data_IF_624422021667
#
_entry.id   IF_624422021667
#
_cell.length_a   1.000
_cell.length_b   1.000
_cell.length_c   1.000
_cell.angle_alpha   90.00
_cell.angle_beta   90.00
_cell.angle_gamma   90.00
#
_symmetry.space_group_name_H-M   'P 1'
#
loop_
_entity.id
_entity.type
_entity.pdbx_description
1 polymer ?
#
# COMPACT_ATOMS: atom_id res chain seq x y z
N UNK A 1 -0.02 -8.02 6.79
CA UNK A 1 -1.40 -7.64 6.92
C UNK A 1 -2.06 -8.76 5.81
N UNK A 2 -3.57 -9.02 6.32
CA UNK A 2 -4.65 -10.03 5.66
C UNK A 2 -5.30 -8.87 5.14
N UNK A 3 -5.73 -9.47 3.43
CA UNK A 3 -7.10 -8.72 2.72
C UNK A 3 -7.88 -10.08 2.63
N UNK A 4 -8.89 -9.82 3.73
CA UNK A 4 -10.34 -10.74 3.41
C UNK A 4 -10.86 -9.83 2.15
N UNK A 5 -11.17 -10.15 1.01
CA UNK A 5 -11.85 -10.09 0.17
C UNK A 5 -13.23 -10.44 0.22
N UNK A 6 -13.71 -10.94 1.02
CA UNK A 6 -15.17 -11.28 0.81
C UNK A 6 -15.80 -10.11 2.40
N UNK A 7 -15.24 -9.41 2.44
CA UNK A 7 -15.56 -8.47 3.67
C UNK A 7 -15.26 -6.96 2.88
N UNK A 8 -14.85 -6.89 1.55
CA UNK A 8 -14.49 -5.67 1.28
C UNK A 8 -16.01 -5.03 0.61
N UNK A 9 -16.39 -3.82 0.87
CA UNK A 9 -17.73 -3.21 0.56
C UNK A 9 -16.88 -2.34 -0.88
N UNK A 10 -15.78 -2.24 -1.43
CA UNK A 10 -15.42 -1.70 -2.51
C UNK A 10 -15.49 -0.05 -1.94
N UNK A 11 -15.44 0.84 -0.69
CA UNK A 11 -16.04 2.19 -0.74
C UNK A 11 -14.98 3.12 -0.72
N UNK A 12 -13.75 2.84 -0.91
CA UNK A 12 -12.11 3.54 -1.09
C UNK A 12 -12.01 4.16 0.22
N UNK A 13 -12.33 4.03 1.13
CA UNK A 13 -12.13 4.87 2.89
C UNK A 13 -10.62 4.25 2.57
N UNK A 14 -9.93 3.21 2.62
CA UNK A 14 -8.85 2.67 2.31
C UNK A 14 -7.77 3.79 1.53
N UNK A 15 -8.43 3.82 0.35
CA UNK A 15 -7.80 4.75 -0.86
C UNK A 15 -7.56 5.84 0.06
N UNK A 16 -8.47 6.69 0.69
CA UNK A 16 -8.40 8.00 0.63
C UNK A 16 -7.52 8.12 1.91
N UNK A 17 -8.21 7.72 2.78
CA UNK A 17 -7.19 7.84 4.53
C UNK A 17 -5.81 7.53 4.07
N UNK A 18 -5.42 6.75 3.17
CA UNK A 18 -4.35 6.67 3.03
C UNK A 18 -3.26 8.15 2.24
N UNK A 19 -4.31 8.55 1.02
CA UNK A 19 -3.68 9.48 0.46
C UNK A 19 -3.62 10.74 1.42
N UNK A 20 -4.44 10.83 2.56
CA UNK A 20 -4.53 12.02 3.40
C UNK A 20 -3.33 11.80 4.45
N UNK A 21 -3.16 10.64 4.91
CA UNK A 21 -1.94 10.60 5.68
C UNK A 21 -0.63 10.58 5.12
N UNK A 22 -0.51 10.52 3.66
CA UNK A 22 0.87 10.89 2.90
C UNK A 22 0.77 11.87 1.80
N UNK A 23 -0.20 12.46 1.98
CA UNK A 23 -0.29 13.57 0.90
C UNK A 23 -0.39 13.32 -0.55
N UNK A 24 -0.39 11.84 -1.13
CA UNK A 24 0.13 11.15 -2.11
C UNK A 24 -0.41 12.34 -3.40
N UNK A 25 -0.36 12.83 -4.46
CA UNK A 25 -0.40 13.69 -5.90
C UNK A 25 -1.65 12.70 -6.21
N UNK A 26 -2.82 13.49 -6.86
CA UNK A 26 -4.07 12.77 -7.80
C UNK A 26 -3.55 11.22 -8.06
N UNK A 27 -2.78 11.59 -9.25
CA UNK A 27 -2.28 9.92 -9.70
C UNK A 27 -1.81 8.86 -9.01
N UNK A 28 -0.83 9.19 -7.71
CA UNK A 28 -0.39 8.51 -7.30
C UNK A 28 -1.23 7.51 -5.81
N UNK A 29 -1.37 6.48 -5.90
CA UNK A 29 -2.21 5.33 -4.85
C UNK A 29 -1.52 4.44 -4.74
N UNK A 30 -1.39 4.87 -3.23
CA UNK A 30 0.23 3.67 -2.52
C UNK A 30 -0.71 2.14 -2.11
N UNK A 31 -2.46 1.99 -2.33
CA UNK A 31 -3.55 1.14 -2.34
C UNK A 31 -4.40 1.60 -3.39
N UNK A 32 -5.10 0.41 -3.32
CA UNK A 32 -5.95 0.64 -4.42
C UNK A 32 -7.25 -0.61 -4.37
N UNK A 33 -8.66 -0.10 -4.88
CA UNK A 33 -9.80 -1.09 -4.79
C UNK A 33 -9.96 -1.42 -6.23
N UNK A 34 -10.19 -2.38 -6.98
CA UNK A 34 -10.70 -2.91 -8.38
C UNK A 34 -11.41 -3.77 -8.25
N UNK A 35 -12.84 -2.94 -9.02
CA UNK A 35 -13.91 -4.54 -8.86
C UNK A 35 -13.59 -4.95 -10.50
N UNK A 36 -13.64 -6.37 -9.53
CA UNK A 36 -14.23 -7.63 -10.94
C UNK A 36 -15.28 -7.95 -11.23
N UNK A 37 -15.49 -8.48 -12.36
CA UNK A 37 -16.50 -9.30 -12.57
C UNK A 37 -16.35 -10.15 -13.59
N UNK A 38 -17.68 -11.27 -13.03
CA UNK A 38 -17.79 -12.60 -14.34
C UNK A 38 -18.11 -13.14 -14.41
N UNK A 39 -19.06 -14.06 -15.45
CA UNK A 39 -20.22 -14.26 -15.22
C UNK A 39 -21.45 -13.77 -16.32
N UNK A 40 -22.63 -14.01 -16.86
CA UNK A 40 -23.25 -13.85 -17.77
C UNK A 40 -24.76 -13.65 -16.33
N UNK A 41 -25.53 -12.89 -17.08
CA UNK A 41 -26.94 -12.62 -16.91
C UNK A 41 -27.79 -13.95 -16.60
N UNK A 42 -28.29 -14.70 -15.82
CA UNK A 42 -28.34 -13.77 -14.76
C UNK A 42 -27.54 -13.73 -13.26
N UNK A 43 -26.44 -14.80 -13.97
CA UNK A 43 -25.49 -15.30 -13.42
C UNK A 43 -24.31 -14.19 -12.92
N UNK A 44 -24.26 -12.99 -12.99
CA UNK A 44 -22.80 -12.17 -12.68
C UNK A 44 -23.07 -12.25 -11.56
N UNK A 45 -21.96 -12.22 -11.54
CA UNK A 45 -20.96 -11.54 -9.93
C UNK A 45 -20.12 -10.53 -10.06
N UNK A 46 -19.69 -9.98 -9.06
CA UNK A 46 -18.56 -8.92 -8.36
C UNK A 46 -17.98 -9.13 -7.26
N UNK A 47 -16.76 -8.93 -7.47
CA UNK A 47 -15.96 -9.06 -6.38
C UNK A 47 -15.39 -7.32 -6.70
N UNK A 48 -14.46 -7.30 -4.96
CA UNK A 48 -13.54 -6.00 -4.89
C UNK A 48 -12.14 -6.53 -4.93
N UNK A 49 -10.93 -5.93 -5.47
CA UNK A 49 -9.40 -6.60 -5.18
C UNK A 49 -9.24 -6.06 -4.86
N UNK A 50 -8.03 -5.74 -3.30
CA UNK A 50 -7.62 -5.09 -2.70
C UNK A 50 -6.16 -5.09 -3.62
N UNK A 51 -5.32 -3.70 -3.77
CA UNK A 51 -4.12 -3.78 -4.50
C UNK A 51 -3.22 -2.97 -3.31
N UNK A 52 -1.76 -3.10 -3.36
CA UNK A 52 -1.00 -2.22 -2.33
C UNK A 52 0.35 -2.85 -2.57
N UNK A 53 1.35 -2.73 -2.14
CA UNK A 53 2.63 -3.04 -1.91
C UNK A 53 2.31 -4.53 -1.22
N UNK A 54 3.03 -5.80 -1.72
CA UNK A 54 3.06 -6.95 -1.31
C UNK A 54 4.17 -7.02 -0.16
N UNK A 55 5.21 -5.90 0.02
CA UNK A 55 6.52 -6.43 0.83
C UNK A 55 6.89 -7.77 0.98
N UNK A 56 7.26 -8.01 -0.38
CA UNK A 56 7.81 -9.34 -0.40
C UNK A 56 8.82 -9.89 0.28
N UNK A 57 9.24 -11.20 0.74
CA UNK A 57 10.37 -11.51 1.04
C UNK A 57 11.54 -11.70 0.32
N UNK A 58 11.21 -12.01 -0.82
CA UNK A 58 12.93 -11.94 -1.70
C UNK A 58 12.05 -10.69 -2.89
N UNK A 59 12.00 -9.54 -2.38
CA UNK A 59 11.51 -8.23 -2.63
C UNK A 59 12.68 -7.97 -3.89
N UNK A 60 12.49 -8.21 -5.34
CA UNK A 60 12.71 -7.66 -6.58
C UNK A 60 13.51 -6.15 -6.70
N UNK A 61 12.90 -5.29 -6.25
CA UNK A 61 12.77 -3.96 -5.99
C UNK A 61 14.05 -3.16 -4.94
N UNK A 62 14.28 -4.44 -4.01
CA UNK A 62 15.34 -4.05 -2.94
C UNK A 62 16.54 -4.28 -3.80
N UNK A 63 16.44 -5.50 -4.85
CA UNK A 63 18.00 -6.26 -5.55
C UNK A 63 18.44 -5.17 -6.17
N UNK A 64 16.99 -4.63 -7.36
CA UNK A 64 17.39 -3.72 -8.21
C UNK A 64 18.10 -2.42 -7.77
N UNK A 65 17.71 -1.84 -6.78
CA UNK A 65 18.22 -0.65 -6.19
C UNK A 65 19.36 -0.42 -6.17
N UNK A 66 20.22 0.66 -6.74
CA UNK A 66 21.74 0.75 -7.09
C UNK A 66 21.76 2.00 -6.05
N UNK A 67 21.37 2.36 -5.46
CA UNK A 67 21.86 3.30 -4.32
C UNK A 67 20.95 2.90 -3.18
N UNK A 68 20.45 1.47 -3.07
CA UNK A 68 19.93 1.34 -2.04
C UNK A 68 18.87 1.66 -1.21
N UNK A 69 18.29 2.87 -1.95
CA UNK A 69 17.21 3.97 -1.41
C UNK A 69 15.70 2.93 -0.75
N UNK A 70 16.14 1.88 -1.27
CA UNK A 70 14.75 0.52 -1.24
C UNK A 70 15.39 -0.11 -0.56
N UNK A 71 14.73 -0.41 0.70
CA UNK A 71 15.30 -1.47 1.58
C UNK A 71 13.99 -2.14 2.73
N UNK A 72 14.67 -3.56 3.01
CA UNK A 72 13.38 -4.38 3.84
C UNK A 72 14.04 -4.41 5.66
N UNK A 73 13.09 -4.15 6.06
CA UNK A 73 13.39 -3.80 7.48
C UNK A 73 13.08 -5.48 8.19
N UNK A 74 13.92 -5.22 9.07
CA UNK A 74 14.02 -6.73 10.50
C UNK A 74 12.30 -7.41 10.62
N UNK A 75 11.10 -6.14 11.29
CA UNK A 75 9.96 -6.46 10.45
C UNK A 75 9.27 -6.34 9.79
N UNK A 76 9.64 -7.01 8.30
CA UNK A 76 9.38 -7.07 7.08
C UNK A 76 8.67 -6.42 6.13
N UNK A 77 8.51 -5.06 6.79
CA UNK A 77 7.95 -3.90 5.71
C UNK A 77 9.44 -3.44 4.86
N UNK A 78 8.84 -3.52 3.40
CA UNK A 78 9.86 -2.97 2.43
C UNK A 78 9.44 -1.28 2.94
N UNK A 79 10.51 -0.63 2.58
CA UNK A 79 10.47 1.54 3.67
C UNK A 79 11.35 1.72 2.05
N UNK A 80 11.29 2.95 2.22
CA UNK A 80 11.94 4.04 1.01
C UNK A 80 12.60 4.66 1.61
N UNK A 81 14.07 5.26 1.09
CA UNK A 81 14.45 6.56 1.78
C UNK A 81 14.93 7.30 0.65
N UNK A 82 13.83 8.38 1.03
CA UNK A 82 13.82 9.05 -0.41
C UNK A 82 14.69 10.38 -0.42
N UNK A 83 15.72 10.32 0.22
CA UNK A 83 16.98 10.88 0.33
C UNK A 83 18.29 10.32 -0.59
N UNK A 84 17.90 8.99 -0.50
CA UNK A 84 18.79 8.70 -1.38
C UNK A 84 18.74 7.96 -2.34
N UNK A 85 16.91 8.23 -2.77
CA UNK A 85 16.13 7.82 -4.01
C UNK A 85 16.59 8.82 -5.32
N UNK A 86 17.56 8.53 -6.13
CA UNK A 86 17.61 9.40 -7.27
C UNK A 86 16.49 8.65 -8.78
N UNK A 87 15.76 8.72 -8.33
CA UNK A 87 14.11 8.32 -8.91
C UNK A 87 14.64 7.24 -10.98
N UNK A 88 15.22 6.78 -10.95
CA UNK A 88 15.70 5.82 -11.72
C UNK A 88 14.65 4.98 -12.69
N UNK A 89 13.60 4.85 -11.65
CA UNK A 89 12.59 3.38 -11.95
C UNK A 89 13.09 2.39 -12.36
N UNK A 90 13.83 1.50 -11.85
CA UNK A 90 14.42 0.72 -11.97
C UNK A 90 13.68 -0.41 -11.06
N UNK A 91 13.27 0.07 -10.00
CA UNK A 91 12.03 -0.72 -9.23
C UNK A 91 10.77 -0.55 -9.33
N UNK A 92 10.80 0.18 -10.17
CA UNK A 92 8.86 0.64 -10.79
C UNK A 92 9.41 -0.52 -11.80
N UNK A 93 9.62 -0.89 -12.50
CA UNK A 93 9.78 -1.84 -14.01
C UNK A 93 10.07 -3.35 -13.09
N UNK A 94 10.62 -3.19 -12.31
CA UNK A 94 10.78 -4.85 -11.37
C UNK A 94 10.22 -5.12 -10.03
N UNK A 95 9.18 -4.64 -10.05
CA UNK A 95 7.80 -4.66 -9.30
C UNK A 95 6.62 -5.60 -10.01
N UNK A 96 6.34 -7.00 -9.68
CA UNK A 96 5.21 -7.68 -10.38
C UNK A 96 4.22 -7.59 -10.19
N UNK A 97 3.23 -6.41 -9.19
CA UNK A 97 1.87 -5.96 -8.57
C UNK A 97 2.26 -4.36 -9.13
N UNK A 98 2.87 -3.96 -9.74
CA UNK A 98 2.96 -2.75 -10.07
C UNK A 98 2.52 -1.61 -8.58
N UNK A 99 2.72 -1.70 -7.75
CA UNK A 99 2.71 -1.32 -6.75
C UNK A 99 3.90 0.55 -6.12
N UNK A 100 4.51 0.77 -7.09
CA UNK A 100 5.47 1.51 -7.79
C UNK A 100 5.19 2.55 -7.97
N UNK A 101 5.24 4.02 -7.77
CA UNK A 101 5.00 5.31 -8.81
C UNK A 101 6.36 6.08 -9.41
N UNK A 102 6.96 6.26 -10.18
CA UNK A 102 7.61 7.50 -10.28
C UNK A 102 6.76 8.53 -10.47
N UNK A 103 7.08 9.49 -9.35
CA UNK A 103 6.63 10.68 -9.62
C UNK A 103 6.76 11.50 -10.77
N UNK A 104 6.32 11.82 -11.77
CA UNK A 104 6.81 12.96 -12.48
C UNK A 104 6.19 14.24 -12.60
N UNK A 105 4.49 14.37 -12.06
CA UNK A 105 4.20 15.27 -12.43
C UNK A 105 3.99 15.92 -10.87
N UNK A 106 3.93 17.42 -10.99
CA UNK A 106 3.67 18.25 -9.67
C UNK A 106 2.20 18.93 -9.61
N UNK A 107 1.42 18.19 -10.25
CA UNK A 107 0.14 18.33 -10.46
C UNK A 107 -0.47 18.19 -8.65
N UNK A 108 -1.17 19.16 -8.28
CA UNK A 108 -2.00 19.01 -6.90
C UNK A 108 -3.60 18.74 -6.78
N UNK A 109 -3.91 18.52 -6.12
CA UNK A 109 -5.34 18.22 -5.78
C UNK A 109 -6.59 18.99 -6.03
N UNK A 110 -5.96 20.34 -5.79
CA UNK A 110 -6.54 21.68 -6.07
C UNK A 110 -5.57 22.89 -6.80
N UNK A 111 -5.90 23.00 -7.95
CA UNK A 111 -5.11 23.86 -9.03
C UNK A 111 -4.11 24.77 -8.82
N UNK A 112 -2.77 24.22 -8.52
CA UNK A 112 -1.61 24.91 -8.02
C UNK A 112 -1.94 25.70 -6.57
N UNK A 113 -2.31 24.89 -5.97
CA UNK A 113 -2.39 24.67 -4.32
C UNK A 113 -1.88 23.73 -3.43
N UNK A 114 -0.96 23.83 -3.02
CA UNK A 114 -0.34 22.89 -1.98
C UNK A 114 -1.10 22.69 -0.89
N UNK A 115 -1.94 21.74 -0.39
CA UNK A 115 -2.54 21.80 0.63
C UNK A 115 -1.41 21.29 1.14
N UNK A 116 -2.06 21.33 2.88
CA UNK A 116 -0.60 20.70 4.18
C UNK A 116 -0.49 19.75 4.09
N UNK A 117 -1.52 18.56 3.76
CA UNK A 117 -1.42 17.23 3.54
C UNK A 117 -0.70 16.81 2.27
N UNK A 118 -0.25 17.41 1.28
CA UNK A 118 0.73 17.25 0.26
C UNK A 118 2.08 18.18 0.80
N UNK A 119 2.07 18.52 1.54
CA UNK A 119 3.42 19.35 1.64
C UNK A 119 4.77 18.77 1.91
N UNK A 120 4.69 17.65 1.90
CA UNK A 120 5.27 16.58 2.51
C UNK A 120 5.52 15.75 0.83
N UNK A 121 4.48 15.50 0.44
CA UNK A 121 4.62 15.16 -0.98
C UNK A 121 5.32 16.13 -1.95
N UNK A 122 5.03 17.08 -1.75
CA UNK A 122 5.82 17.83 -2.79
C UNK A 122 7.31 18.03 -2.98
N UNK A 123 7.84 17.08 -1.57
CA UNK A 123 9.77 16.96 -1.84
C UNK A 123 9.58 15.52 -2.59
N UNK A 124 8.85 14.83 -3.12
CA UNK A 124 9.35 13.89 -3.97
C UNK A 124 8.93 13.71 -5.28
N UNK A 125 8.72 14.79 -5.70
CA UNK A 125 9.00 15.40 -7.22
C UNK A 125 9.83 14.64 -7.67
N UNK A 126 10.08 13.81 -8.85
CA UNK A 126 11.09 12.78 -9.43
C UNK A 126 11.70 12.02 -8.46
N UNK A 127 10.87 11.03 -7.43
CA UNK A 127 11.50 9.93 -6.42
C UNK A 127 10.37 8.98 -6.81
N UNK A 128 10.77 7.47 -6.46
CA UNK A 128 9.92 6.49 -6.29
C UNK A 128 8.92 6.25 -5.39
N UNK A 129 7.53 6.46 -5.16
CA UNK A 129 6.53 6.64 -4.11
C UNK A 129 6.10 5.12 -4.24
N UNK A 130 5.75 4.54 -3.11
CA UNK A 130 4.78 3.31 -2.92
C UNK A 130 4.39 2.61 -1.13
N UNK A 131 3.64 2.17 -1.03
CA UNK A 131 2.99 2.06 0.13
C UNK A 131 4.11 1.42 1.36
N UNK A 132 4.35 2.16 2.35
CA UNK A 132 5.45 1.73 3.32
C UNK A 132 4.88 0.79 4.20
N UNK A 133 3.46 0.59 4.26
CA UNK A 133 2.73 -0.58 5.50
C UNK A 133 2.72 0.41 6.55
N UNK A 134 2.85 1.71 6.30
CA UNK A 134 2.79 2.50 7.91
C UNK A 134 3.72 2.50 8.36
N UNK A 135 5.05 2.04 8.43
CA UNK A 135 6.06 1.67 9.03
C UNK A 135 6.44 2.63 10.26
N UNK A 136 6.33 3.60 9.75
CA UNK A 136 6.38 4.83 10.78
C UNK A 136 5.36 5.07 12.19
N UNK A 137 4.05 4.71 11.93
CA UNK A 137 2.78 4.70 12.51
C UNK A 137 2.84 3.31 13.42
N UNK A 138 3.63 2.25 12.76
CA UNK A 138 3.58 1.06 13.49
C UNK A 138 4.19 0.71 14.85
N UNK A 139 5.99 1.82 14.41
CA UNK A 139 6.68 2.27 15.12
C UNK A 139 6.25 2.38 16.40
N UNK A 140 5.47 3.65 16.50
CA UNK A 140 4.02 4.17 17.43
C UNK A 140 3.31 3.27 18.21
N UNK A 141 3.34 2.36 17.67
CA UNK A 141 2.19 1.21 17.99
C UNK A 141 0.70 1.29 17.53
N UNK A 142 0.64 2.59 16.48
CA UNK A 142 -0.60 2.82 15.70
C UNK A 142 -0.54 1.86 14.54
N UNK A 143 -2.26 1.33 13.85
CA UNK A 143 -2.35 0.79 12.94
C UNK A 143 -2.08 1.25 11.51
N UNK A 144 -1.85 0.73 10.45
CA UNK A 144 -1.75 1.44 9.14
C UNK A 144 -3.29 1.94 8.65
N UNK A 145 -3.22 3.33 8.20
CA UNK A 145 -4.58 4.03 8.47
C UNK A 145 -5.51 3.14 7.44
N UNK A 146 -5.14 2.32 6.25
CA UNK A 146 -6.33 1.82 5.48
C UNK A 146 -6.74 0.85 6.52
N UNK A 147 -6.01 -0.12 7.50
CA UNK A 147 -6.52 -0.99 8.37
C UNK A 147 -7.79 0.19 9.35
N UNK A 148 -7.44 0.52 10.02
CA UNK A 148 -8.08 1.60 10.64
C UNK A 148 -9.43 2.46 10.28
N UNK A 149 -9.88 2.74 8.89
CA UNK A 149 -10.75 3.61 8.13
C UNK A 149 -11.37 2.26 7.28
N UNK A 150 -10.85 1.14 7.76
CA UNK A 150 -11.67 0.15 7.12
C UNK A 150 -13.38 -0.26 7.62
N UNK A 151 -14.22 0.19 7.64
CA UNK A 151 -15.44 -0.05 7.66
C UNK A 151 -16.06 -1.72 7.78
N UNK A 152 -15.81 -2.03 6.53
CA UNK A 152 -15.96 -3.63 6.62
C UNK A 152 -14.91 -4.58 7.20
N UNK A 153 -14.06 -4.25 8.05
CA UNK A 153 -12.95 -4.64 8.69
C UNK A 153 -12.06 -5.69 7.80
N UNK A 154 -11.90 -5.66 6.44
CA UNK A 154 -11.27 -6.34 5.33
C UNK A 154 -10.10 -6.40 5.44
N UNK A 155 -9.14 -5.31 6.27
CA UNK A 155 -7.87 -5.69 6.34
C UNK A 155 -7.39 -5.83 7.97
N UNK A 156 -6.49 -6.76 8.01
CA UNK A 156 -6.35 -7.32 9.41
C UNK A 156 -4.71 -7.14 9.39
N UNK A 157 -4.36 -5.96 10.22
CA UNK A 157 -2.73 -5.94 10.62
C UNK A 157 -2.48 -6.41 11.99
N UNK A 158 -0.82 -7.02 12.19
CA UNK A 158 -0.53 -7.74 13.32
C UNK A 158 1.04 -7.94 12.65
N UNK A 159 0.85 -8.95 14.23
CA UNK A 159 2.72 -9.50 14.07
C UNK A 159 2.51 -10.99 13.42
N UNK A 160 2.66 -11.69 12.50
CA UNK A 160 2.05 -13.07 12.10
C UNK A 160 2.98 -13.91 12.95
N UNK A 161 4.76 -13.38 13.21
CA UNK A 161 5.32 -14.38 14.54
C UNK A 161 4.86 -14.35 15.66
N UNK A 162 3.75 -13.66 16.18
CA UNK A 162 2.99 -13.91 17.53
C UNK A 162 1.75 -14.70 17.46
N UNK A 163 1.55 -15.96 17.92
CA UNK A 163 0.42 -16.99 17.82
C UNK A 163 -0.71 -16.11 18.34
N UNK A 164 -0.64 -15.36 19.21
CA UNK A 164 -1.69 -14.59 20.05
C UNK A 164 -2.46 -13.51 19.17
N UNK A 165 -1.69 -12.85 18.41
CA UNK A 165 -2.17 -11.66 18.18
C UNK A 165 -3.40 -12.31 16.90
N UNK A 166 -4.24 -11.13 17.13
CA UNK A 166 -5.53 -11.34 15.76
C UNK A 166 -5.30 -11.64 14.62
N UNK A 167 -4.54 -11.39 13.68
CA UNK A 167 -3.81 -11.20 12.89
C UNK A 167 -3.50 -13.29 12.33
N UNK A 168 -3.00 -13.57 13.21
CA UNK A 168 -2.53 -15.15 13.70
C UNK A 168 -3.35 -15.96 13.79
N UNK A 169 -4.22 -15.79 14.69
CA UNK A 169 -5.47 -16.41 15.09
C UNK A 169 -6.63 -15.88 13.46
N UNK A 170 -6.45 -14.96 12.91
CA UNK A 170 -7.49 -14.96 11.49
C UNK A 170 -7.27 -16.14 10.59
N UNK A 171 -5.77 -15.84 10.45
CA UNK A 171 -5.20 -16.63 9.23
C UNK A 171 -5.76 -18.00 9.28
N UNK A 172 -5.50 -18.02 10.48
CA UNK A 172 -5.85 -19.98 11.44
C UNK A 172 -6.93 -20.24 11.62
N UNK A 173 -7.89 -19.16 11.60
CA UNK A 173 -9.38 -19.51 11.01
C UNK A 173 -9.81 -19.74 10.36
N UNK A 174 -9.21 -18.86 8.96
CA UNK A 174 -9.80 -18.59 7.23
C UNK A 174 -9.24 -19.16 7.08
N UNK A 175 -8.00 -19.45 6.74
CA UNK A 175 -7.19 -20.04 6.22
C UNK A 175 -6.67 -19.44 5.46
N UNK A 176 -6.17 -18.42 5.36
CA UNK A 176 -5.63 -17.20 4.30
C UNK A 176 -4.39 -17.60 4.15
N UNK A 177 -3.51 -17.31 3.31
CA UNK A 177 -2.52 -17.44 1.94
C UNK A 177 -1.97 -16.42 1.89
N UNK A 178 0.05 -16.82 2.04
CA UNK A 178 0.43 -15.71 1.05
C UNK A 178 0.40 -15.72 -0.07
N UNK A 179 0.80 -14.95 -1.12
CA UNK A 179 0.74 -14.40 -2.03
C UNK A 179 2.12 -13.78 -2.47
#
# INVERSE_FOLDING_TARGET
>A
MVLDLTRCLGCYACVVACKMCYGTRPDVNYNGVKRVEWGEYPEAHQRYQLTMCMHCDNAPCVEVCPVKATTKTEEGPVVMDYEKCIGCGLCVNACPYDARTLVKDDETAFEGKVMVYEEESAKRLNLVEKCTMCYARAQQGLKPMCVDHCPGRARIHGDVSDPESEISKYIAEHGAVQV
#
